data_IF_204967509627
#
_entry.id   IF_204967509627
#
_cell.length_a   1.000
_cell.length_b   1.000
_cell.length_c   1.000
_cell.angle_alpha   90.00
_cell.angle_beta   90.00
_cell.angle_gamma   90.00
#
_symmetry.space_group_name_H-M   'P 1'
#
loop_
_entity.id
_entity.type
_entity.pdbx_description
1 polymer ?
#
# COMPACT_ATOMS: atom_id res chain seq x y z
N UNK A 1 -4.52 12.70 -15.82
CA UNK A 1 -5.20 12.13 -14.69
C UNK A 1 -5.05 12.78 -13.32
N UNK A 2 -6.37 12.69 -12.29
CA UNK A 2 -6.27 13.80 -11.25
C UNK A 2 -5.38 13.41 -9.99
N UNK A 3 -5.30 14.22 -9.69
CA UNK A 3 -3.81 14.37 -8.79
C UNK A 3 -4.38 13.69 -7.70
N UNK A 4 -5.59 14.46 -7.61
CA UNK A 4 -6.11 13.90 -6.22
C UNK A 4 -6.70 12.38 -6.21
N UNK A 5 -6.94 11.36 -7.02
CA UNK A 5 -6.91 10.02 -7.22
C UNK A 5 -5.72 9.65 -6.86
N UNK A 6 -4.60 10.03 -7.31
CA UNK A 6 -3.12 9.95 -6.58
C UNK A 6 -2.74 9.78 -5.51
N UNK A 7 -3.12 11.30 -5.15
CA UNK A 7 -2.61 11.30 -3.56
C UNK A 7 -3.68 10.35 -2.68
N UNK A 8 -4.87 9.99 -2.90
CA UNK A 8 -5.73 9.23 -2.49
C UNK A 8 -5.14 7.71 -2.54
N UNK A 9 -4.46 7.44 -3.53
CA UNK A 9 -4.17 6.19 -3.55
C UNK A 9 -2.67 6.01 -2.32
N UNK A 10 -1.54 6.71 -2.92
CA UNK A 10 -0.67 7.47 -1.45
C UNK A 10 -1.09 7.24 -0.57
N UNK A 11 -1.96 7.42 -0.27
CA UNK A 11 -2.94 8.44 1.30
C UNK A 11 -2.74 6.24 1.81
N UNK A 12 -3.47 5.65 1.02
CA UNK A 12 -3.90 3.83 1.34
C UNK A 12 -2.65 3.46 1.44
N UNK A 13 -1.79 3.92 0.81
CA UNK A 13 -0.33 3.00 0.58
C UNK A 13 0.21 3.39 1.73
N UNK A 14 0.28 4.26 2.32
CA UNK A 14 1.19 4.65 3.71
C UNK A 14 0.59 4.08 4.67
N UNK A 15 -0.63 4.20 4.74
CA UNK A 15 -1.72 3.43 5.62
C UNK A 15 -1.70 2.12 5.42
N UNK A 16 -1.12 1.15 4.71
CA UNK A 16 -0.92 -0.01 4.82
C UNK A 16 0.50 -0.38 5.16
N UNK A 17 1.61 0.28 4.73
CA UNK A 17 2.96 0.21 5.61
C UNK A 17 2.88 0.62 7.16
N UNK A 18 1.79 1.50 7.41
CA UNK A 18 1.74 1.36 9.35
C UNK A 18 1.22 0.57 9.37
N UNK A 19 0.19 -0.58 8.94
CA UNK A 19 -0.40 -1.39 9.40
C UNK A 19 0.29 -2.81 9.77
N UNK A 20 1.15 -2.50 8.45
CA UNK A 20 2.35 -3.95 8.35
C UNK A 20 3.14 -3.73 9.46
N UNK A 21 3.26 -2.57 9.40
CA UNK A 21 4.58 -2.30 10.70
C UNK A 21 4.19 -2.64 12.12
N UNK A 22 2.73 -2.30 12.32
CA UNK A 22 1.97 -2.52 13.69
C UNK A 22 1.97 -4.05 13.81
N UNK A 23 1.31 -5.26 12.73
CA UNK A 23 0.74 -6.11 12.74
C UNK A 23 2.20 -6.57 13.09
N UNK A 24 3.71 -6.66 12.23
CA UNK A 24 4.78 -6.93 12.45
C UNK A 24 5.21 -7.31 13.97
N UNK A 25 4.57 -5.95 14.88
CA UNK A 25 5.38 -5.58 16.08
C UNK A 25 4.13 -6.37 17.14
N UNK A 26 3.13 -6.92 16.82
CA UNK A 26 2.79 -7.48 17.64
C UNK A 26 3.53 -9.00 18.27
N UNK A 27 3.18 -8.89 19.58
CA UNK A 27 4.09 -10.56 20.38
C UNK A 27 3.81 -11.90 19.59
N UNK A 28 2.85 -12.07 18.60
CA UNK A 28 2.29 -13.15 17.92
C UNK A 28 1.84 -12.92 16.55
N UNK A 29 2.87 -12.50 15.61
CA UNK A 29 2.54 -11.90 14.45
C UNK A 29 1.44 -12.97 13.26
N UNK A 30 0.48 -12.12 12.94
CA UNK A 30 -0.37 -13.02 11.94
C UNK A 30 0.35 -12.82 10.44
N UNK A 31 1.27 -14.15 10.48
CA UNK A 31 1.78 -13.69 9.13
C UNK A 31 0.51 -14.12 7.67
N UNK A 32 -0.31 -15.07 7.95
CA UNK A 32 -1.43 -14.53 6.67
C UNK A 32 -1.81 -13.28 6.48
N UNK A 33 -2.16 -12.63 7.94
CA UNK A 33 -2.64 -11.34 7.74
C UNK A 33 -1.69 -10.39 6.95
N UNK A 34 -0.60 -10.55 7.41
CA UNK A 34 0.73 -9.49 7.05
C UNK A 34 1.19 -10.00 5.70
N UNK A 35 1.09 -11.31 5.55
CA UNK A 35 1.28 -11.10 3.55
C UNK A 35 0.28 -10.61 3.13
N UNK A 36 -1.58 -11.00 3.38
CA UNK A 36 -2.12 -10.31 2.89
C UNK A 36 -1.99 -8.81 2.39
N UNK A 37 -1.79 -8.08 3.37
CA UNK A 37 -1.44 -6.32 3.27
C UNK A 37 -0.40 -6.42 3.06
N UNK A 38 0.80 -6.85 2.52
CA UNK A 38 1.84 -6.57 2.00
C UNK A 38 1.49 -6.77 -0.21
N UNK A 39 0.65 -7.72 0.05
CA UNK A 39 0.35 -7.97 -1.83
C UNK A 39 -0.46 -6.87 -2.22
N UNK A 40 -1.83 -6.10 -1.32
CA UNK A 40 -2.17 -5.05 -1.10
C UNK A 40 -1.62 -3.96 -1.77
N UNK A 41 -0.64 -3.76 -0.12
CA UNK A 41 0.47 -2.75 -1.10
C UNK A 41 1.21 -2.80 -1.93
N UNK A 42 1.35 -3.94 -2.66
CA UNK A 42 2.41 -4.29 -4.18
C UNK A 42 1.36 -3.44 -4.98
N UNK A 43 0.25 -4.26 -5.05
CA UNK A 43 -0.96 -3.78 -5.87
C UNK A 43 -1.22 -1.90 -5.96
N UNK A 44 -1.04 -1.75 -5.04
CA UNK A 44 -1.26 -0.27 -4.86
C UNK A 44 -0.07 0.60 -5.38
N UNK A 45 0.90 0.21 -5.44
CA UNK A 45 1.87 0.59 -5.77
C UNK A 45 2.63 0.05 -7.43
N UNK A 46 2.00 -0.67 -7.86
CA UNK A 46 2.00 -0.83 -9.15
C UNK A 46 0.94 0.05 -9.97
N UNK A 47 -0.37 0.01 -9.40
CA UNK A 47 -1.47 1.05 -9.37
C UNK A 47 -0.96 2.77 -9.64
N UNK A 48 -0.04 3.35 -8.44
CA UNK A 48 0.38 4.48 -8.72
C UNK A 48 1.80 4.45 -9.41
N UNK A 49 2.86 3.59 -9.56
CA UNK A 49 3.44 3.46 -10.83
C UNK A 49 2.86 3.75 -12.09
N UNK A 50 1.86 3.26 -12.81
CA UNK A 50 1.20 2.90 -13.65
C UNK A 50 0.64 4.45 -14.16
N UNK A 51 0.20 4.73 -12.87
CA UNK A 51 -0.47 6.21 -13.34
C UNK A 51 0.76 7.38 -13.44
N UNK A 52 1.79 6.93 -12.55
CA UNK A 52 2.77 8.17 -12.94
C UNK A 52 3.34 8.02 -14.34
N UNK A 53 3.54 6.74 -14.70
CA UNK A 53 4.07 6.68 -15.97
C UNK A 53 3.51 6.62 -17.50
N UNK A 54 2.32 6.91 -17.25
CA UNK A 54 0.83 7.30 -18.48
C UNK A 54 1.14 8.72 -18.47
N UNK A 55 1.86 9.24 -17.22
CA UNK A 55 1.44 10.60 -17.37
C UNK A 55 2.91 11.24 -18.23
N UNK A 56 3.62 10.71 -18.04
CA UNK A 56 5.22 10.96 -19.13
C UNK A 56 4.12 10.82 -20.50
#
# INVERSE_FOLDING_TARGET
MDQAHIAALQTRHAGLDARIAEETQRPLPDSALIARLKKEKLRLKEEITGLTVQAV
#
